data_IF_858981593439
#
_entry.id   IF_858981593439
#
_cell.length_a   1.000
_cell.length_b   1.000
_cell.length_c   1.000
_cell.angle_alpha   90.00
_cell.angle_beta   90.00
_cell.angle_gamma   90.00
#
_symmetry.space_group_name_H-M   'P 1'
#
loop_
_entity.id
_entity.type
_entity.pdbx_description
1 polymer ?
#
# COMPACT_ATOMS: atom_id res chain seq x y z
N UNK A 1 -5.97 8.93 -0.19
CA UNK A 1 -4.42 8.27 -0.86
C UNK A 1 -4.64 7.51 -1.19
N UNK A 2 -4.61 7.07 -2.72
CA UNK A 2 -4.60 5.62 -3.44
C UNK A 2 -3.57 4.76 -2.62
N UNK A 3 -1.92 4.44 -2.18
CA UNK A 3 -1.64 3.53 -1.73
C UNK A 3 -1.85 2.75 -0.79
N UNK A 4 -2.78 3.68 0.01
CA UNK A 4 -2.78 2.86 1.32
C UNK A 4 -4.01 1.89 1.15
N UNK A 5 -4.53 1.50 -0.04
CA UNK A 5 -5.62 0.85 -0.50
C UNK A 5 -5.17 -0.54 -1.22
N UNK A 6 -3.91 -0.16 -1.54
CA UNK A 6 -3.10 -1.17 -2.14
C UNK A 6 -2.01 -2.31 -1.30
N UNK A 7 -2.27 -1.66 0.02
CA UNK A 7 -1.61 -2.67 1.29
C UNK A 7 -2.02 -3.73 2.07
N UNK A 8 -3.30 -3.16 1.78
CA UNK A 8 -4.69 -4.10 2.72
C UNK A 8 -5.22 -4.85 1.42
N UNK A 9 -5.58 -5.81 1.82
CA UNK A 9 -6.31 -6.94 0.93
C UNK A 9 -7.87 -6.15 1.13
N UNK A 10 -8.56 -6.82 -0.34
CA UNK A 10 -10.05 -6.12 -0.65
C UNK A 10 -10.86 -7.24 0.94
N UNK A 11 -10.47 -8.41 1.09
CA UNK A 11 -11.01 -8.71 2.36
C UNK A 11 -10.87 -8.37 3.48
N UNK A 12 -9.51 -8.11 4.21
CA UNK A 12 -9.40 -7.25 5.14
C UNK A 12 -10.26 -6.11 5.05
N UNK A 13 -10.31 -5.27 4.49
CA UNK A 13 -11.35 -3.69 4.35
C UNK A 13 -12.60 -4.21 4.11
N UNK A 14 -13.13 -5.13 3.54
CA UNK A 14 -14.74 -5.48 3.82
C UNK A 14 -14.51 -6.16 5.20
N UNK A 15 -13.95 -6.88 5.74
CA UNK A 15 -14.52 -7.50 7.12
C UNK A 15 -14.24 -6.14 8.17
N UNK A 16 -13.44 -5.69 8.06
CA UNK A 16 -12.76 -4.22 9.05
C UNK A 16 -14.34 -3.32 8.66
N UNK A 17 -14.67 -2.79 7.64
CA UNK A 17 -15.58 -1.53 7.27
C UNK A 17 -16.86 -1.69 6.85
N UNK A 18 -16.93 -3.24 5.98
CA UNK A 18 -17.85 -2.81 4.77
C UNK A 18 -18.31 -1.85 4.23
N UNK A 19 -19.68 -1.63 4.58
CA UNK A 19 -20.18 -0.88 4.23
C UNK A 19 -21.06 0.38 4.76
N UNK A 20 -20.09 -0.03 6.44
CA UNK A 20 -20.76 0.51 7.46
C UNK A 20 -20.92 2.29 7.73
N UNK A 21 -21.65 3.06 8.17
CA UNK A 21 -21.75 4.22 8.61
C UNK A 21 -21.04 4.53 9.72
N UNK A 22 -20.18 6.05 9.43
CA UNK A 22 -19.48 6.69 10.85
C UNK A 22 -20.68 7.29 11.44
N UNK A 23 -21.51 7.93 11.52
CA UNK A 23 -22.37 8.73 12.41
C UNK A 23 -23.48 8.87 12.09
N UNK A 24 -24.29 8.07 11.59
CA UNK A 24 -25.60 7.75 10.95
C UNK A 24 -26.08 6.62 10.61
N UNK A 25 -27.94 6.17 10.76
CA UNK A 25 -28.09 5.18 9.94
C UNK A 25 -28.41 5.10 8.53
N UNK A 26 -28.37 6.80 7.98
CA UNK A 26 -28.79 7.19 6.90
C UNK A 26 -27.53 7.95 6.38
N UNK A 27 -28.05 7.58 4.84
CA UNK A 27 -26.85 8.68 4.06
C UNK A 27 -26.84 10.02 4.14
N UNK A 28 -26.12 10.52 4.16
CA UNK A 28 -25.75 12.17 3.98
C UNK A 28 -25.65 12.80 2.56
N UNK A 29 -26.22 13.24 1.50
CA UNK A 29 -26.40 13.47 0.40
C UNK A 29 -24.85 14.78 0.49
N UNK A 30 -24.39 14.96 1.14
CA UNK A 30 -22.98 16.02 1.34
C UNK A 30 -21.97 15.42 1.36
N UNK A 31 -20.82 16.48 1.27
CA UNK A 31 -19.35 16.03 1.01
C UNK A 31 -18.35 15.65 2.11
N UNK A 32 -19.35 15.59 3.24
CA UNK A 32 -18.75 14.69 4.38
C UNK A 32 -18.08 13.74 4.20
N UNK A 33 -18.05 12.89 5.12
CA UNK A 33 -17.37 11.13 5.44
C UNK A 33 -18.64 10.45 6.04
N UNK A 34 -19.66 9.94 5.05
CA UNK A 34 -20.10 8.92 5.21
C UNK A 34 -19.95 7.39 5.77
N UNK A 35 -19.00 7.17 5.12
CA UNK A 35 -18.66 5.62 5.64
C UNK A 35 -17.06 5.99 6.62
N UNK A 36 -17.22 4.69 7.09
CA UNK A 36 -16.38 4.38 8.25
C UNK A 36 -14.82 4.36 7.47
N UNK A 37 -14.61 3.52 6.40
CA UNK A 37 -13.51 3.43 5.36
C UNK A 37 -13.21 4.97 5.14
N UNK A 38 -13.92 5.69 4.75
CA UNK A 38 -13.37 6.87 4.20
C UNK A 38 -12.72 7.50 5.39
N UNK A 39 -13.47 7.77 6.21
CA UNK A 39 -12.67 8.66 7.73
C UNK A 39 -11.51 7.93 7.75
N UNK A 40 -11.55 6.55 7.60
CA UNK A 40 -9.95 6.18 7.74
C UNK A 40 -9.16 6.55 7.03
N UNK A 41 -9.35 6.23 5.85
CA UNK A 41 -8.76 7.08 4.43
C UNK A 41 -8.29 8.07 4.54
N UNK A 42 -8.77 9.27 4.79
CA UNK A 42 -8.40 10.70 5.15
C UNK A 42 -7.68 10.74 6.59
N UNK A 43 -7.75 10.01 7.49
CA UNK A 43 -7.00 10.02 8.62
C UNK A 43 -5.83 9.44 8.25
N UNK A 44 -5.71 8.51 7.27
CA UNK A 44 -4.26 7.78 6.87
C UNK A 44 -3.57 9.21 6.15
N UNK A 45 -4.37 9.22 5.40
CA UNK A 45 -3.35 10.66 4.06
C UNK A 45 -2.75 11.73 5.00
N UNK A 46 -3.83 12.33 5.81
CA UNK A 46 -3.24 13.17 6.76
C UNK A 46 -2.19 12.92 7.31
N UNK A 47 -1.69 12.02 7.96
CA UNK A 47 -1.02 11.63 8.90
C UNK A 47 0.30 11.26 7.76
N UNK A 48 0.02 11.08 6.79
CA UNK A 48 0.90 10.38 6.12
C UNK A 48 1.61 11.66 5.52
N UNK A 49 0.98 13.13 4.90
CA UNK A 49 1.82 14.36 4.25
C UNK A 49 2.07 15.01 5.48
N UNK A 50 1.39 14.68 6.50
CA UNK A 50 2.09 15.44 7.78
C UNK A 50 3.88 14.84 8.19
N UNK A 51 4.36 13.67 7.35
CA UNK A 51 5.08 12.93 8.01
C UNK A 51 6.05 12.64 6.70
N UNK A 52 5.71 12.64 5.64
CA UNK A 52 6.58 12.18 4.50
C UNK A 52 6.78 13.48 3.38
N UNK A 53 7.83 13.62 2.62
CA UNK A 53 8.45 14.79 1.98
C UNK A 53 7.66 14.38 0.50
N UNK A 54 7.15 14.79 -0.60
CA UNK A 54 6.57 14.91 -1.86
C UNK A 54 7.87 14.14 -2.38
N UNK A 55 9.04 15.22 -2.83
CA UNK A 55 9.82 14.92 -3.70
C UNK A 55 10.52 13.27 -3.35
N UNK A 56 10.38 12.95 -1.97
CA UNK A 56 11.00 11.71 -1.70
C UNK A 56 10.43 10.65 -2.07
N UNK A 57 8.92 11.06 -2.28
CA UNK A 57 8.04 9.67 -2.62
C UNK A 57 7.81 9.75 -3.67
N UNK A 58 8.10 10.62 -4.81
CA UNK A 58 8.44 10.92 -6.61
C UNK A 58 9.88 9.71 -5.93
N UNK A 59 11.34 10.09 -6.07
CA UNK A 59 12.19 9.37 -6.26
C UNK A 59 11.94 7.88 -5.51
N UNK A 60 11.50 7.68 -4.53
CA UNK A 60 11.76 6.11 -3.90
C UNK A 60 10.63 5.00 -4.97
N UNK A 61 9.45 5.92 -5.32
CA UNK A 61 8.35 4.96 -6.15
C UNK A 61 9.11 4.72 -7.11
N UNK A 62 9.41 6.07 -8.35
CA UNK A 62 10.59 5.51 -8.88
C UNK A 62 11.73 4.56 -8.98
N UNK A 63 12.33 4.78 -8.50
CA UNK A 63 13.94 3.56 -7.28
C UNK A 63 13.11 2.40 -7.23
N UNK A 64 11.73 1.94 -6.93
CA UNK A 64 11.41 0.81 -6.58
C UNK A 64 10.68 0.06 -7.87
N UNK A 65 9.96 0.93 -8.61
CA UNK A 65 9.49 0.72 -10.08
C UNK A 65 10.17 0.24 -11.00
N UNK A 66 11.62 0.86 -10.98
CA UNK A 66 12.97 0.39 -11.85
C UNK A 66 13.83 -0.31 -11.28
N UNK A 67 13.70 -1.18 -10.08
CA UNK A 67 13.81 -1.78 -9.82
C UNK A 67 14.35 -3.27 -10.45
N UNK A 68 15.21 -3.44 -10.71
CA UNK A 68 15.37 -4.86 -11.95
C UNK A 68 17.10 -5.79 -10.90
N UNK A 69 16.76 -6.22 -10.16
CA UNK A 69 17.81 -7.32 -9.54
C UNK A 69 18.76 -7.93 -10.81
N UNK A 70 18.29 -8.54 -11.67
CA UNK A 70 18.57 -9.41 -12.91
C UNK A 70 19.49 -8.25 -13.98
N UNK A 71 19.53 -7.20 -14.28
CA UNK A 71 19.82 -6.31 -15.33
C UNK A 71 21.28 -6.81 -15.32
N UNK A 72 21.84 -7.03 -14.23
CA UNK A 72 23.63 -7.60 -14.40
C UNK A 72 24.37 -8.58 -14.91
N UNK A 73 23.21 -9.40 -14.28
CA UNK A 73 23.53 -11.09 -14.78
C UNK A 73 22.69 -11.40 -15.76
N UNK A 74 21.73 -10.93 -16.18
CA UNK A 74 21.02 -11.23 -17.85
C UNK A 74 20.09 -12.65 -16.88
N UNK A 75 19.77 -12.60 -16.03
CA UNK A 75 18.76 -13.66 -15.11
C UNK A 75 18.45 -13.71 -13.91
N UNK A 76 17.62 -13.78 -13.06
CA UNK A 76 17.47 -14.27 -11.86
C UNK A 76 18.53 -14.90 -10.69
N UNK A 77 18.18 -16.10 -11.50
CA UNK A 77 18.62 -17.53 -11.53
C UNK A 77 20.40 -17.18 -11.05
N UNK A 78 21.09 -16.23 -11.73
CA UNK A 78 22.65 -16.14 -11.79
C UNK A 78 22.92 -15.20 -10.86
N UNK A 79 21.52 -14.86 -10.28
CA UNK A 79 22.22 -13.58 -8.97
C UNK A 79 22.21 -14.46 -8.02
N UNK A 80 21.46 -15.73 -7.99
CA UNK A 80 21.78 -16.20 -6.45
C UNK A 80 22.57 -17.33 -6.38
N UNK A 81 23.35 -17.75 -8.10
CA UNK A 81 24.12 -18.69 -8.10
C UNK A 81 25.33 -18.63 -7.19
N UNK A 82 25.88 -19.17 -6.41
CA UNK A 82 27.24 -19.59 -5.77
C UNK A 82 27.20 -18.55 -4.79
N UNK A 83 25.89 -17.69 -3.88
CA UNK A 83 25.97 -17.53 -3.10
C UNK A 83 25.81 -17.69 -1.52
N UNK A 84 27.18 -17.57 -0.17
CA UNK A 84 27.31 -18.13 0.35
C UNK A 84 25.96 -17.89 1.43
N UNK A 85 25.35 -17.08 0.69
CA UNK A 85 24.12 -16.53 1.61
C UNK A 85 22.57 -17.49 1.68
N UNK A 86 21.93 -17.87 3.05
CA UNK A 86 20.77 -18.81 2.86
C UNK A 86 19.83 -17.63 2.73
N UNK A 87 19.29 -17.98 1.35
CA UNK A 87 17.61 -17.23 1.29
C UNK A 87 16.63 -17.64 1.35
N UNK A 88 15.36 -16.72 2.57
CA UNK A 88 14.40 -17.53 2.88
C UNK A 88 13.22 -16.19 1.90
N UNK A 89 12.51 -16.65 1.46
CA UNK A 89 11.32 -16.28 0.93
C UNK A 89 9.95 -16.77 1.27
N UNK A 90 9.18 -15.18 2.01
CA UNK A 90 7.44 -15.16 1.93
C UNK A 90 6.55 -15.28 0.82
N UNK A 91 5.79 -16.20 0.55
CA UNK A 91 4.75 -15.48 -0.52
C UNK A 91 4.09 -15.47 0.24
N UNK A 92 3.51 -13.98 0.04
CA UNK A 92 2.09 -13.44 0.58
C UNK A 92 1.00 -13.57 -0.11
N UNK A 93 0.26 -14.24 -0.47
CA UNK A 93 -0.98 -14.07 -0.74
C UNK A 93 -1.96 -13.06 -0.11
N UNK A 94 -2.10 -12.00 -0.95
CA UNK A 94 -3.08 -10.84 -0.53
C UNK A 94 -4.27 -11.08 -1.21
#
# INVERSE_FOLDING_TARGET
>A
MIAHITYLSERALQRKFGRNLQNSDFFSFNFDTDFQIESYLKHQGSSFVERFDANSYLYITKAMDYFDLSVKKGGLSKVFKNSNVNFCFFFIYI
#
